data_IF_586846630234
#
_entry.id   IF_586846630234
#
_cell.length_a   1.000
_cell.length_b   1.000
_cell.length_c   1.000
_cell.angle_alpha   90.00
_cell.angle_beta   90.00
_cell.angle_gamma   90.00
#
_symmetry.space_group_name_H-M   'P 1'
#
loop_
_entity.id
_entity.type
_entity.pdbx_description
1 polymer ?
#
# COMPACT_ATOMS: atom_id res chain seq x y z
N UNK A 1 9.70 39.16 4.12
CA UNK A 1 9.73 37.67 4.93
C UNK A 1 8.92 37.14 4.25
N UNK A 2 9.92 36.58 3.13
CA UNK A 2 9.52 35.14 2.14
C UNK A 2 9.32 33.89 2.88
N UNK A 3 7.83 33.23 3.38
CA UNK A 3 8.10 32.08 4.21
C UNK A 3 7.66 31.22 2.64
N UNK A 4 8.79 30.59 2.00
CA UNK A 4 8.24 29.38 1.33
C UNK A 4 7.55 28.16 1.79
N UNK A 5 6.23 28.55 1.11
CA UNK A 5 5.48 27.33 1.68
C UNK A 5 6.02 25.93 0.80
N UNK A 6 6.56 25.12 1.23
CA UNK A 6 7.40 24.09 0.96
C UNK A 6 5.42 22.67 0.86
N UNK A 7 5.25 22.56 -0.25
CA UNK A 7 4.18 21.92 0.20
C UNK A 7 3.85 20.44 0.34
N UNK A 8 3.09 20.77 1.56
CA UNK A 8 2.76 19.82 2.87
C UNK A 8 2.67 18.21 2.15
N UNK A 9 3.94 17.32 1.90
CA UNK A 9 4.39 15.93 1.37
C UNK A 9 2.76 14.73 2.09
N UNK A 10 2.35 15.56 3.20
CA UNK A 10 1.00 14.58 3.32
C UNK A 10 -0.62 14.89 2.30
N UNK A 11 -0.49 16.67 1.97
CA UNK A 11 -1.24 16.59 0.90
C UNK A 11 -0.93 16.09 -0.38
N UNK A 12 -0.05 16.24 -0.57
CA UNK A 12 0.37 15.57 -1.73
C UNK A 12 0.17 14.45 -2.40
N UNK A 13 0.28 13.51 -0.80
CA UNK A 13 0.39 11.88 -0.68
C UNK A 13 -1.44 11.97 -1.10
N UNK A 14 -2.25 12.42 -0.22
CA UNK A 14 -3.55 12.44 0.02
C UNK A 14 -4.36 12.68 -1.81
N UNK A 15 -3.77 13.72 -2.13
CA UNK A 15 -4.40 13.80 -3.74
C UNK A 15 -3.85 13.08 -4.64
N UNK A 16 -2.49 12.10 -4.47
CA UNK A 16 -2.19 10.86 -5.63
C UNK A 16 -2.87 9.90 -4.61
N UNK A 17 -3.46 9.53 -3.87
CA UNK A 17 -4.27 8.35 -3.09
C UNK A 17 -5.72 8.76 -3.66
N UNK A 18 -6.02 9.99 -3.90
CA UNK A 18 -7.95 10.21 -4.06
C UNK A 18 -7.77 10.01 -5.69
N UNK A 19 -6.49 10.39 -6.97
CA UNK A 19 -6.73 9.95 -7.70
C UNK A 19 -6.55 8.96 -8.40
N UNK A 20 -5.69 7.91 -7.72
CA UNK A 20 -5.46 6.39 -7.41
C UNK A 20 -7.18 5.30 -7.31
N UNK A 21 -8.07 6.18 -6.09
CA UNK A 21 -9.18 5.69 -6.09
C UNK A 21 -9.87 5.58 -7.01
N UNK A 22 -9.99 7.16 -7.58
CA UNK A 22 -10.45 6.98 -8.77
C UNK A 22 -10.64 6.27 -9.99
N UNK A 23 -8.66 5.63 -10.26
CA UNK A 23 -8.48 5.09 -11.53
C UNK A 23 -9.29 3.84 -10.93
N UNK A 24 -9.16 3.24 -9.67
CA UNK A 24 -9.59 1.78 -9.85
C UNK A 24 -10.77 1.66 -9.68
N UNK A 25 -11.89 2.67 -9.60
CA UNK A 25 -13.41 2.65 -9.50
C UNK A 25 -13.35 2.53 -10.96
N UNK A 26 -13.03 3.77 -11.65
CA UNK A 26 -13.53 3.36 -13.33
C UNK A 26 -12.81 2.32 -14.01
N UNK A 27 -11.82 1.53 -13.38
CA UNK A 27 -11.45 0.04 -13.48
C UNK A 27 -12.34 -1.40 -13.62
N UNK A 28 -13.21 -0.69 -12.52
CA UNK A 28 -14.38 -1.33 -12.19
C UNK A 28 -16.13 -0.76 -12.33
N UNK A 29 -15.70 -0.08 -13.54
CA UNK A 29 -17.33 0.31 -13.98
C UNK A 29 -17.80 1.45 -13.94
N UNK A 30 -17.16 2.18 -12.63
CA UNK A 30 -17.61 2.68 -11.78
C UNK A 30 -18.39 2.06 -10.68
N UNK A 31 -18.46 0.69 -10.07
CA UNK A 31 -18.88 0.11 -8.62
C UNK A 31 -17.52 0.21 -7.92
N UNK A 32 -17.72 1.07 -6.79
CA UNK A 32 -16.88 1.22 -5.54
C UNK A 32 -16.57 0.44 -5.09
N UNK A 33 -17.59 -0.64 -4.92
CA UNK A 33 -17.89 -1.97 -3.55
C UNK A 33 -16.88 -3.31 -4.65
N UNK A 34 -16.94 -3.21 -6.13
CA UNK A 34 -16.34 -4.09 -6.92
C UNK A 34 -15.06 -3.39 -6.33
N UNK A 35 -14.35 -2.49 -6.99
CA UNK A 35 -12.74 -1.91 -6.41
C UNK A 35 -12.33 -2.01 -5.45
N UNK A 36 -13.29 -2.28 -4.59
CA UNK A 36 -12.70 -2.63 -3.13
C UNK A 36 -12.21 -4.16 -3.30
N UNK A 37 -13.03 -4.71 -3.20
CA UNK A 37 -13.12 -6.50 -3.34
C UNK A 37 -12.07 -6.48 -4.19
N UNK A 38 -11.56 -5.92 -5.49
CA UNK A 38 -10.54 -6.63 -6.64
C UNK A 38 -9.43 -5.76 -5.98
N UNK A 39 -9.23 -4.48 -5.10
CA UNK A 39 -8.26 -4.50 -4.52
C UNK A 39 -7.98 -5.06 -2.74
N UNK A 40 -8.67 -5.81 -2.62
CA UNK A 40 -8.30 -6.95 -1.34
C UNK A 40 -7.81 -8.04 -2.04
N UNK A 41 -8.32 -8.86 -3.09
CA UNK A 41 -7.95 -9.80 -3.61
C UNK A 41 -6.24 -9.76 -4.61
N UNK A 42 -5.91 -8.42 -4.53
CA UNK A 42 -4.88 -7.41 -5.11
C UNK A 42 -3.83 -7.62 -4.33
N UNK A 43 -4.15 -7.07 -2.69
CA UNK A 43 -3.59 -7.21 -1.76
C UNK A 43 -2.78 -8.56 -1.17
N UNK A 44 -3.94 -9.56 -1.21
CA UNK A 44 -4.02 -10.57 -0.62
C UNK A 44 -2.82 -11.57 -1.68
N UNK A 45 -2.47 -11.43 -3.08
CA UNK A 45 -1.73 -11.53 -3.73
C UNK A 45 -0.53 -11.47 -4.11
N UNK A 46 -0.49 -9.76 -3.55
CA UNK A 46 0.81 -9.23 -3.11
C UNK A 46 1.64 -9.69 -1.78
N UNK A 47 0.64 -9.80 -1.11
CA UNK A 47 1.30 -10.46 0.20
C UNK A 47 1.98 -11.85 0.00
N UNK A 48 1.03 -12.83 -0.53
CA UNK A 48 1.99 -13.88 -1.02
C UNK A 48 2.87 -14.07 -1.68
N UNK A 49 3.11 -13.34 -3.28
CA UNK A 49 4.24 -13.10 -3.69
C UNK A 49 5.46 -12.70 -2.65
N UNK A 50 5.31 -11.59 -2.39
CA UNK A 50 5.94 -11.13 -1.29
C UNK A 50 6.62 -12.41 -0.50
N UNK A 51 5.53 -12.93 0.51
CA UNK A 51 6.10 -14.41 1.15
C UNK A 51 7.11 -15.21 0.53
N UNK A 52 6.73 -15.30 -0.33
CA UNK A 52 7.46 -16.38 -1.44
C UNK A 52 8.39 -16.03 -1.99
N UNK A 53 8.96 -14.57 -2.25
CA UNK A 53 9.89 -14.20 -2.28
C UNK A 53 10.76 -14.08 -1.55
N UNK A 54 10.16 -14.10 0.21
CA UNK A 54 11.49 -13.48 1.32
C UNK A 54 12.33 -14.88 1.60
N UNK A 55 13.71 -14.54 1.57
CA UNK A 55 14.14 -15.67 2.43
C UNK A 55 13.90 -17.00 3.43
N UNK A 56 14.26 -17.58 3.52
CA UNK A 56 14.04 -18.26 4.57
C UNK A 56 15.28 -18.41 5.74
N UNK A 57 16.33 -17.58 5.66
CA UNK A 57 16.93 -16.95 6.88
C UNK A 57 16.45 -15.43 7.37
N UNK A 58 15.42 -14.62 6.42
CA UNK A 58 14.79 -13.61 6.94
C UNK A 58 13.62 -13.98 7.90
N UNK A 59 12.53 -15.09 7.61
CA UNK A 59 11.80 -15.74 8.14
C UNK A 59 12.33 -16.45 9.38
N UNK A 60 13.39 -16.62 9.61
CA UNK A 60 14.04 -17.37 10.92
C UNK A 60 13.97 -16.30 11.42
N UNK A 61 14.29 -15.31 11.02
CA UNK A 61 15.23 -14.09 11.98
C UNK A 61 13.67 -13.41 12.87
N UNK A 62 12.69 -12.96 11.75
CA UNK A 62 11.36 -12.36 12.42
C UNK A 62 11.08 -13.39 13.32
N UNK A 63 10.73 -14.92 12.94
CA UNK A 63 10.34 -15.37 14.17
C UNK A 63 10.60 -15.75 15.59
N UNK A 64 11.96 -15.59 15.36
CA UNK A 64 12.67 -15.03 16.53
C UNK A 64 13.45 -13.76 17.25
N UNK A 65 12.44 -12.70 16.47
CA UNK A 65 12.45 -11.49 17.30
C UNK A 65 13.48 -11.08 16.70
N UNK A 66 14.45 -11.16 15.78
CA UNK A 66 15.92 -10.67 15.59
C UNK A 66 15.63 -9.53 14.36
N UNK A 67 14.81 -9.19 14.25
CA UNK A 67 14.32 -8.17 13.34
C UNK A 67 12.93 -7.05 13.56
N UNK A 68 13.02 -5.81 13.62
CA UNK A 68 11.81 -5.23 13.71
C UNK A 68 10.88 -4.92 12.81
N UNK A 69 10.07 -5.93 12.43
CA UNK A 69 8.89 -5.71 11.37
C UNK A 69 7.97 -4.80 11.40
N UNK A 70 7.27 -4.30 10.64
CA UNK A 70 6.15 -3.48 10.56
C UNK A 70 4.87 -4.26 11.05
N UNK A 71 4.44 -3.78 12.23
CA UNK A 71 3.09 -4.35 13.15
C UNK A 71 1.73 -4.05 12.49
N UNK A 72 1.83 -2.99 11.30
CA UNK A 72 0.43 -2.24 11.27
C UNK A 72 0.49 -1.27 11.79
#
# INVERSE_FOLDING_TARGET
MSEAVAPNLQTKNAQALEAAADQAIAACGGDAREAVKALLIANEFLEQEMEAQVSRGYIRGVRHGRFNTYSG
#
